data_IF_413897936632
#
_entry.id   IF_413897936632
#
_cell.length_a   1.000
_cell.length_b   1.000
_cell.length_c   1.000
_cell.angle_alpha   90.00
_cell.angle_beta   90.00
_cell.angle_gamma   90.00
#
_symmetry.space_group_name_H-M   'P 1'
#
loop_
_entity.id
_entity.type
_entity.pdbx_description
1 polymer ?
#
# COMPACT_ATOMS: atom_id res chain seq x y z
N UNK A 1 14.54 12.03 -50.31
CA UNK A 1 14.13 10.89 -51.38
C UNK A 1 14.43 9.68 -51.45
N UNK A 2 14.03 8.64 -50.94
CA UNK A 2 13.97 7.20 -50.70
C UNK A 2 15.21 6.90 -51.78
N UNK A 3 16.66 6.74 -51.52
CA UNK A 3 17.57 5.92 -52.96
C UNK A 3 16.78 5.06 -53.35
N UNK A 4 17.40 4.79 -54.86
CA UNK A 4 16.78 4.01 -55.50
C UNK A 4 17.29 2.66 -55.18
N UNK A 5 18.52 2.57 -54.70
CA UNK A 5 18.69 1.31 -54.15
C UNK A 5 17.81 0.68 -52.79
N UNK A 6 17.35 1.59 -51.94
CA UNK A 6 16.63 1.43 -51.02
C UNK A 6 14.66 0.54 -51.63
N UNK A 7 14.26 1.34 -52.60
CA UNK A 7 13.31 0.57 -53.21
C UNK A 7 13.80 -0.13 -53.85
N UNK A 8 14.62 -1.12 -54.13
CA UNK A 8 15.25 -1.88 -54.90
C UNK A 8 15.13 -2.80 -54.10
N UNK A 9 15.96 -2.86 -53.04
CA UNK A 9 15.65 -4.03 -51.64
C UNK A 9 14.46 -4.56 -51.12
N UNK A 10 13.98 -3.36 -51.11
CA UNK A 10 12.09 -3.65 -51.06
C UNK A 10 11.68 -4.17 -52.13
N UNK A 11 11.18 -3.96 -52.94
CA UNK A 11 10.62 -4.85 -54.04
C UNK A 11 11.47 -6.49 -54.01
N UNK A 12 12.78 -6.57 -53.62
CA UNK A 12 13.40 -7.77 -53.54
C UNK A 12 13.15 -8.74 -52.54
N UNK A 13 12.91 -8.06 -51.54
CA UNK A 13 12.37 -8.49 -50.23
C UNK A 13 10.91 -8.96 -50.16
N UNK A 14 9.87 -8.08 -50.75
CA UNK A 14 8.70 -8.30 -51.13
C UNK A 14 8.16 -9.32 -51.86
N UNK A 15 8.74 -9.59 -53.30
CA UNK A 15 8.81 -10.68 -53.77
C UNK A 15 9.69 -12.06 -53.35
N UNK A 16 10.32 -12.03 -52.37
CA UNK A 16 10.97 -13.10 -51.83
C UNK A 16 10.15 -13.80 -50.91
N UNK A 17 9.54 -12.90 -50.30
CA UNK A 17 8.31 -13.19 -49.12
C UNK A 17 7.42 -13.63 -49.64
N UNK A 18 6.73 -12.78 -50.86
CA UNK A 18 5.66 -13.25 -51.48
C UNK A 18 5.60 -15.21 -52.69
N UNK A 19 7.09 -15.47 -52.95
CA UNK A 19 7.28 -16.04 -53.54
C UNK A 19 7.83 -17.84 -52.08
N UNK A 20 7.99 -17.31 -50.89
CA UNK A 20 8.44 -18.23 -50.23
C UNK A 20 6.80 -18.93 -50.05
N UNK A 21 5.70 -18.23 -50.24
CA UNK A 21 4.78 -18.66 -49.71
C UNK A 21 4.51 -17.84 -47.95
N UNK A 22 2.78 -17.43 -48.00
CA UNK A 22 2.84 -17.58 -46.36
C UNK A 22 2.52 -18.68 -45.63
N UNK A 23 3.87 -19.29 -45.08
CA UNK A 23 3.17 -20.46 -44.16
C UNK A 23 2.28 -19.79 -43.20
N UNK A 24 1.14 -20.72 -43.30
CA UNK A 24 0.08 -20.51 -42.77
C UNK A 24 0.34 -21.36 -41.17
N UNK A 25 0.25 -20.40 -40.26
CA UNK A 25 0.80 -20.76 -38.76
C UNK A 25 -0.18 -22.11 -38.94
N UNK A 26 0.34 -23.17 -38.17
CA UNK A 26 -0.31 -23.92 -37.64
C UNK A 26 -1.72 -24.12 -36.94
N UNK A 27 -2.87 -24.48 -37.02
CA UNK A 27 -4.56 -24.52 -37.12
C UNK A 27 -4.33 -23.83 -35.08
N UNK A 28 -3.41 -24.83 -34.63
CA UNK A 28 -3.54 -24.49 -33.55
C UNK A 28 -2.76 -22.99 -32.55
N UNK A 29 -2.29 -22.37 -33.73
CA UNK A 29 -1.29 -21.43 -33.37
C UNK A 29 -1.78 -20.39 -32.36
N UNK A 30 -2.81 -19.91 -32.51
CA UNK A 30 -3.65 -18.89 -31.86
C UNK A 30 -3.79 -19.20 -30.61
N UNK A 31 -4.18 -20.80 -30.24
CA UNK A 31 -5.12 -21.26 -29.29
C UNK A 31 -3.18 -21.87 -27.90
N UNK A 32 -2.24 -21.75 -28.50
CA UNK A 32 -0.81 -22.38 -28.16
C UNK A 32 -1.12 -21.16 -27.66
N UNK A 33 -0.86 -19.92 -28.18
CA UNK A 33 -0.52 -18.56 -27.67
C UNK A 33 -1.57 -18.19 -27.04
N UNK A 34 -2.88 -18.18 -26.61
CA UNK A 34 -3.92 -17.72 -26.13
C UNK A 34 -3.51 -19.01 -24.47
N UNK A 35 -3.17 -19.64 -24.74
CA UNK A 35 -2.88 -20.63 -23.84
C UNK A 35 -1.61 -20.46 -22.78
N UNK A 36 -0.35 -20.19 -23.98
CA UNK A 36 0.64 -19.50 -22.89
C UNK A 36 0.14 -17.96 -22.56
N UNK A 37 -0.19 -17.21 -23.01
CA UNK A 37 -0.98 -15.29 -22.00
C UNK A 37 -1.58 -16.00 -21.05
N UNK A 38 -2.75 -17.05 -20.77
CA UNK A 38 -3.53 -17.38 -19.82
C UNK A 38 -2.92 -17.91 -19.30
N UNK A 39 -1.77 -18.76 -19.22
CA UNK A 39 -0.73 -19.09 -18.57
C UNK A 39 0.38 -17.83 -17.56
N UNK A 40 0.67 -17.26 -18.38
CA UNK A 40 1.48 -15.44 -17.77
C UNK A 40 0.39 -14.88 -17.25
N UNK A 41 -0.44 -14.87 -17.52
CA UNK A 41 -1.46 -14.09 -16.70
C UNK A 41 -2.22 -14.75 -15.53
N UNK A 42 -2.34 -15.84 -15.45
CA UNK A 42 -2.91 -16.66 -14.23
C UNK A 42 -1.73 -16.77 -12.88
N UNK A 43 -0.25 -16.73 -13.89
CA UNK A 43 0.70 -16.74 -12.72
C UNK A 43 0.97 -15.15 -12.29
N UNK A 44 0.30 -14.12 -12.91
CA UNK A 44 -0.08 -13.06 -12.39
C UNK A 44 -1.98 -13.09 -11.75
N UNK A 45 -1.19 -13.80 -10.49
CA UNK A 45 -2.43 -13.95 -9.62
C UNK A 45 -2.32 -12.63 -9.38
N UNK A 46 -3.59 -11.99 -9.16
CA UNK A 46 -3.88 -10.85 -8.27
C UNK A 46 -3.54 -11.28 -6.79
N UNK A 47 -2.48 -11.46 -6.36
CA UNK A 47 -1.88 -10.88 -5.06
C UNK A 47 -2.48 -9.66 -4.45
N UNK A 48 -3.39 -10.43 -3.75
CA UNK A 48 -4.22 -9.33 -2.99
C UNK A 48 -3.29 -8.87 -1.63
N UNK A 49 -1.99 -8.32 -2.28
CA UNK A 49 -1.43 -7.30 -1.31
C UNK A 49 -1.82 -6.32 -0.61
N UNK A 50 -2.02 -6.92 1.32
CA UNK A 50 -2.22 -5.86 2.10
C UNK A 50 -2.05 -4.29 2.06
N UNK A 51 -3.70 -3.70 1.41
CA UNK A 51 -3.13 -2.17 1.16
C UNK A 51 -1.71 -1.26 1.98
N UNK A 52 -1.83 -1.87 3.33
CA UNK A 52 -0.91 -1.56 4.14
C UNK A 52 0.18 -2.93 4.38
N UNK A 53 1.31 -2.57 4.14
CA UNK A 53 2.39 -3.59 4.61
C UNK A 53 2.44 -3.51 5.96
N UNK A 54 2.52 -4.74 7.23
CA UNK A 54 2.65 -4.89 8.26
C UNK A 54 3.58 -4.08 8.83
N UNK A 55 4.47 -3.18 8.08
CA UNK A 55 5.32 -2.26 9.00
C UNK A 55 4.81 -1.14 9.20
N UNK A 56 4.05 -0.57 8.33
CA UNK A 56 3.57 0.78 8.58
C UNK A 56 2.19 0.74 9.70
N UNK A 57 1.92 -0.90 10.10
CA UNK A 57 0.84 -0.96 10.76
C UNK A 57 1.43 -1.11 11.96
N UNK A 58 3.03 -1.74 12.57
CA UNK A 58 3.97 -0.91 13.68
C UNK A 58 4.10 0.51 13.46
N UNK A 59 4.22 1.23 12.77
CA UNK A 59 4.19 2.10 12.43
C UNK A 59 3.05 3.19 13.20
N UNK A 60 1.99 2.94 12.92
CA UNK A 60 1.01 3.36 13.70
C UNK A 60 0.70 3.28 15.09
N UNK A 61 0.82 1.56 15.30
CA UNK A 61 1.11 1.35 16.76
C UNK A 61 1.76 2.32 17.70
N UNK A 62 2.60 2.75 17.35
CA UNK A 62 3.84 3.49 17.45
C UNK A 62 3.59 4.83 18.27
N UNK A 63 2.97 5.32 17.20
CA UNK A 63 2.24 6.76 16.98
C UNK A 63 1.16 6.82 18.31
N UNK A 64 0.49 5.93 18.67
CA UNK A 64 -0.94 5.93 19.13
C UNK A 64 -0.11 5.74 20.71
N UNK A 65 1.02 4.70 21.03
CA UNK A 65 1.13 4.65 22.40
C UNK A 65 2.33 5.12 22.21
N UNK A 66 2.96 6.54 21.91
CA UNK A 66 3.46 7.78 21.87
C UNK A 66 2.52 8.78 22.44
N UNK A 67 1.31 8.96 21.63
CA UNK A 67 0.28 9.83 22.29
C UNK A 67 -0.25 9.53 23.43
N UNK A 68 -0.54 8.29 23.58
CA UNK A 68 -0.65 7.89 24.93
C UNK A 68 -0.22 8.10 25.97
N UNK A 69 1.10 7.87 25.43
CA UNK A 69 2.25 7.89 26.95
C UNK A 69 2.01 9.32 27.40
N UNK A 70 2.15 10.20 26.10
CA UNK A 70 2.33 11.62 26.01
C UNK A 70 1.15 12.36 27.30
N UNK A 71 -0.13 11.44 26.91
CA UNK A 71 -1.15 12.19 27.89
C UNK A 71 -1.03 11.77 29.13
N UNK A 72 -0.56 10.49 29.50
CA UNK A 72 -0.36 9.46 30.87
C UNK A 72 0.72 10.22 31.56
N UNK A 73 1.45 10.80 31.44
CA UNK A 73 2.90 11.85 31.51
C UNK A 73 2.62 12.93 31.92
N UNK A 74 1.50 13.92 31.20
CA UNK A 74 1.09 15.10 31.46
C UNK A 74 -0.08 15.85 31.86
N UNK A 75 -0.75 14.66 32.64
CA UNK A 75 -1.78 14.30 33.54
C UNK A 75 -2.51 15.42 33.69
N UNK A 76 -3.48 16.29 32.96
CA UNK A 76 -4.71 17.19 33.47
C UNK A 76 -5.68 16.05 33.28
N UNK A 77 -6.35 16.14 35.04
CA UNK A 77 -7.17 14.87 35.13
C UNK A 77 -8.28 15.45 34.37
N UNK A 78 -8.24 14.33 32.62
CA UNK A 78 -9.94 14.18 32.68
C UNK A 78 -10.59 12.59 33.25
N UNK A 79 -11.53 13.50 33.83
CA UNK A 79 -12.63 12.27 34.61
C UNK A 79 -12.88 11.25 33.57
N UNK A 80 -12.79 11.43 32.57
CA UNK A 80 -13.71 10.06 31.77
C UNK A 80 -12.62 8.85 31.38
N UNK A 81 -11.43 9.44 31.29
CA UNK A 81 -9.77 8.65 30.64
C UNK A 81 -9.30 7.97 32.18
N UNK A 82 -9.53 8.24 32.71
CA UNK A 82 -8.66 8.03 34.48
C UNK A 82 -9.43 6.68 34.93
N UNK A 83 -10.59 6.82 35.01
CA UNK A 83 -11.09 5.57 35.28
C UNK A 83 -11.33 4.22 34.35
N UNK A 84 -11.01 3.88 33.26
CA UNK A 84 -10.84 2.71 32.32
C UNK A 84 -9.17 2.86 32.42
N UNK A 85 -8.22 3.86 32.98
CA UNK A 85 -6.74 3.44 32.81
C UNK A 85 -6.83 2.75 34.11
N UNK A 86 -7.44 3.43 34.85
CA UNK A 86 -7.17 2.95 36.44
C UNK A 86 -7.79 1.33 36.97
N UNK A 87 -8.17 0.94 36.10
CA UNK A 87 -9.15 -0.51 36.10
C UNK A 87 -7.83 -1.42 35.21
N UNK A 88 -7.15 -0.96 34.33
CA UNK A 88 -6.07 -1.41 33.34
C UNK A 88 -4.82 -1.80 34.47
N UNK A 89 -4.19 -0.62 35.01
CA UNK A 89 -3.41 -0.38 35.33
C UNK A 89 -2.76 -1.00 36.80
N UNK A 90 -4.01 -1.47 37.55
CA UNK A 90 -4.00 -1.93 38.88
C UNK A 90 -3.23 -2.57 39.42
N UNK A 91 -2.96 -3.60 37.88
CA UNK A 91 -1.68 -4.57 38.13
C UNK A 91 -0.94 -5.11 37.69
N UNK A 92 -0.40 -3.78 37.71
CA UNK A 92 1.42 -3.25 37.10
C UNK A 92 2.69 -3.07 37.74
N UNK A 93 3.67 -3.75 38.27
CA UNK A 93 4.80 -3.11 39.13
C UNK A 93 4.94 -1.97 38.55
N UNK A 94 5.13 -1.40 39.65
CA UNK A 94 5.58 0.09 39.60
C UNK A 94 6.95 0.40 39.30
N UNK A 95 7.01 0.61 37.51
CA UNK A 95 8.71 1.16 37.54
C UNK A 95 8.59 2.38 37.59
N UNK A 96 9.73 2.88 38.21
CA UNK A 96 9.65 4.39 37.72
C UNK A 96 10.86 4.24 37.01
N UNK A 97 10.56 5.03 35.66
CA UNK A 97 11.19 5.59 35.00
C UNK A 97 11.77 6.74 35.47
N UNK A 98 13.33 7.23 34.47
CA UNK A 98 13.63 8.74 35.01
C UNK A 98 12.48 9.52 34.08
N UNK A 99 12.48 10.76 34.81
CA UNK A 99 11.22 11.82 34.26
C UNK A 99 12.54 12.26 33.45
N UNK A 100 12.02 12.44 31.70
CA UNK A 100 12.68 13.04 30.98
C UNK A 100 11.44 14.40 30.92
N UNK A 101 12.15 15.41 31.57
CA UNK A 101 11.24 16.94 31.25
C UNK A 101 11.64 17.42 29.99
N UNK A 102 10.74 16.63 29.55
CA UNK A 102 10.40 17.94 27.85
C UNK A 102 9.33 18.44 28.32
N UNK A 103 9.35 19.77 28.68
CA UNK A 103 8.20 20.59 28.52
C UNK A 103 7.74 21.42 27.57
N UNK A 104 6.90 20.49 26.55
CA UNK A 104 6.21 20.73 25.67
C UNK A 104 4.60 21.33 26.44
N UNK A 105 4.53 22.86 26.35
CA UNK A 105 2.85 22.67 26.19
C UNK A 105 1.54 22.99 25.29
N UNK A 106 1.45 21.29 25.52
CA UNK A 106 0.48 21.00 24.08
C UNK A 106 -0.77 21.34 24.65
N UNK A 107 -1.64 22.17 23.68
CA UNK A 107 -2.97 22.54 23.94
C UNK A 107 -3.94 21.33 24.05
N UNK A 108 -5.10 21.37 25.24
CA UNK A 108 -6.17 19.94 24.93
C UNK A 108 -6.91 19.72 23.52
N UNK A 109 -6.57 21.20 22.67
CA UNK A 109 -7.82 21.14 21.48
C UNK A 109 -6.38 20.27 20.60
N UNK A 110 -5.00 20.49 20.20
CA UNK A 110 -4.20 20.18 19.26
C UNK A 110 -4.13 18.59 19.62
N UNK A 111 -4.37 17.94 20.62
CA UNK A 111 -4.21 16.97 21.03
C UNK A 111 -5.39 15.81 20.74
N UNK A 112 -6.55 16.62 20.80
CA UNK A 112 -8.13 16.31 20.11
C UNK A 112 -8.09 16.04 18.62
N UNK A 113 -7.39 17.50 18.10
CA UNK A 113 -7.22 17.55 16.50
C UNK A 113 -6.33 16.13 15.72
N UNK A 114 -5.24 15.72 16.37
CA UNK A 114 -4.44 14.42 16.07
C UNK A 114 -5.38 13.11 16.08
N UNK A 115 -5.91 13.33 17.55
CA UNK A 115 -6.61 11.82 17.66
C UNK A 115 -7.81 11.81 16.89
N UNK A 116 -8.54 12.79 16.31
CA UNK A 116 -9.19 12.60 15.62
C UNK A 116 -9.10 12.68 13.74
N UNK A 117 -7.59 13.02 13.89
CA UNK A 117 -6.78 13.13 12.47
C UNK A 117 -6.46 11.86 11.97
N UNK A 118 -5.74 10.98 12.81
CA UNK A 118 -5.29 9.41 12.87
C UNK A 118 -6.62 8.62 13.10
N UNK A 119 -7.67 8.85 13.35
CA UNK A 119 -8.58 8.07 13.11
C UNK A 119 -9.09 8.20 12.30
N UNK A 120 -9.49 9.72 11.70
CA UNK A 120 -10.10 9.88 10.09
C UNK A 120 -8.84 8.91 9.14
N UNK A 121 -7.61 9.14 8.93
CA UNK A 121 -6.72 8.04 8.18
C UNK A 121 -7.10 6.42 8.68
N UNK A 122 -6.94 6.07 9.76
CA UNK A 122 -7.55 4.99 9.84
C UNK A 122 -8.91 4.42 8.68
N UNK A 123 -9.63 5.03 9.04
CA UNK A 123 -11.07 5.28 8.44
C UNK A 123 -10.79 5.19 6.76
N UNK A 124 -10.22 6.05 6.46
CA UNK A 124 -9.99 6.42 4.90
C UNK A 124 -9.06 4.65 4.33
N UNK A 125 -8.56 4.50 4.81
CA UNK A 125 -7.46 3.02 4.20
C UNK A 125 -8.92 2.33 4.01
N UNK A 126 -9.69 1.67 4.58
CA UNK A 126 -10.80 0.39 4.01
C UNK A 126 -11.58 1.12 3.56
N UNK A 127 -11.93 2.17 3.30
CA UNK A 127 -12.94 2.91 2.39
C UNK A 127 -12.35 3.54 0.80
N UNK A 128 -10.73 3.65 0.56
CA UNK A 128 -10.19 3.25 -0.54
C UNK A 128 -10.08 2.13 -1.40
N UNK A 129 -9.73 0.88 0.14
CA UNK A 129 -9.65 -0.25 -0.50
C UNK A 129 -10.99 -0.80 -1.17
N UNK A 130 -12.08 -0.29 -0.73
CA UNK A 130 -13.34 -0.45 -1.25
C UNK A 130 -13.59 -0.31 -2.75
N UNK A 131 -13.27 0.89 -3.22
CA UNK A 131 -13.35 1.65 -4.14
C UNK A 131 -12.19 1.35 -5.59
N UNK A 132 -11.42 0.05 -4.96
CA UNK A 132 -9.82 -0.02 -6.34
C UNK A 132 -10.36 -1.45 -5.86
N UNK A 133 -11.47 -2.07 -5.71
CA UNK A 133 -11.92 -3.36 -6.62
C UNK A 133 -12.95 -3.18 -7.07
N UNK A 134 -12.53 -2.92 -8.79
CA UNK A 134 -13.71 -3.47 -9.71
C UNK A 134 -14.05 -4.99 -9.74
#
# INVERSE_FOLDING_TARGET
METKKNKLLNTFTDKMIKSAGLEEPATDFTAQIMQKVEALEASKTIVYEPLISKRVWWGIAVVIVSVLGYVMFTGKESTMFSNAVAEVTSQAPSWELPRLDFEFDVSNVMVYSFLILAGFVVVEIPLLRRMMKF
#
